data_IF_422043354387
#
_entry.id   IF_422043354387
#
_cell.length_a   1.000
_cell.length_b   1.000
_cell.length_c   1.000
_cell.angle_alpha   90.00
_cell.angle_beta   90.00
_cell.angle_gamma   90.00
#
_symmetry.space_group_name_H-M   'P 1'
#
loop_
_entity.id
_entity.type
_entity.pdbx_description
1 polymer ?
#
# COMPACT_ATOMS: atom_id res chain seq x y z
N UNK A 1 22.90 -14.30 -12.07
CA UNK A 1 23.89 -13.69 -12.61
C UNK A 1 24.94 -12.73 -12.66
N UNK A 2 26.19 -12.18 -12.62
CA UNK A 2 27.13 -11.31 -12.22
C UNK A 2 26.37 -10.54 -13.50
N UNK A 3 26.24 -9.18 -12.75
CA UNK A 3 25.61 -8.08 -13.25
C UNK A 3 27.28 -7.29 -14.17
N UNK A 4 27.09 -6.38 -15.46
CA UNK A 4 28.18 -6.08 -15.58
C UNK A 4 28.36 -4.55 -14.25
N UNK A 5 29.65 -4.17 -14.65
CA UNK A 5 29.43 -2.88 -13.98
C UNK A 5 28.42 -1.72 -14.29
N UNK A 6 28.65 -1.61 -15.60
CA UNK A 6 27.99 -0.49 -15.77
C UNK A 6 25.99 -0.88 -15.65
N UNK A 7 25.70 -1.85 -15.84
CA UNK A 7 24.02 -2.57 -15.39
C UNK A 7 24.13 -2.04 -14.14
N UNK A 8 25.42 -2.29 -12.96
CA UNK A 8 25.26 -2.10 -11.54
C UNK A 8 25.24 -1.06 -11.40
N UNK A 9 26.07 -0.23 -11.81
CA UNK A 9 26.13 1.17 -11.42
C UNK A 9 24.86 2.27 -11.58
N UNK A 10 23.66 1.90 -12.68
CA UNK A 10 22.55 2.68 -13.59
C UNK A 10 21.43 1.44 -12.06
N UNK A 11 21.32 0.52 -11.79
CA UNK A 11 20.55 0.02 -10.72
C UNK A 11 20.74 0.45 -9.70
N UNK A 12 21.63 0.91 -9.03
CA UNK A 12 22.05 1.80 -8.07
C UNK A 12 21.45 3.17 -8.05
N UNK A 13 21.24 3.93 -8.95
CA UNK A 13 20.72 5.11 -9.02
C UNK A 13 19.32 5.23 -9.07
N UNK A 14 18.69 3.62 -9.14
CA UNK A 14 17.55 3.31 -9.11
C UNK A 14 16.83 3.04 -7.78
N UNK A 15 17.69 1.60 -7.23
CA UNK A 15 17.46 1.33 -6.17
C UNK A 15 18.66 2.25 -5.34
N UNK A 16 17.86 2.42 -4.19
CA UNK A 16 18.86 2.91 -3.18
C UNK A 16 19.69 1.26 -2.45
N UNK A 17 21.16 1.96 -2.58
CA UNK A 17 21.90 0.79 -2.29
C UNK A 17 21.87 0.22 -0.26
N UNK A 18 21.10 1.50 0.23
CA UNK A 18 20.78 1.09 1.72
C UNK A 18 19.78 0.36 1.95
N UNK A 19 18.86 0.02 1.27
CA UNK A 19 17.84 -1.30 1.50
C UNK A 19 17.20 -1.73 0.44
N UNK A 20 17.98 -1.41 -1.15
CA UNK A 20 17.63 -2.33 -2.17
C UNK A 20 16.04 -1.84 -2.56
N UNK A 21 15.77 -0.88 -2.46
CA UNK A 21 14.90 -0.91 -2.74
C UNK A 21 14.54 0.65 -3.77
N UNK A 22 13.52 1.07 -4.46
CA UNK A 22 12.76 2.03 -5.71
C UNK A 22 12.06 2.81 -5.53
N UNK A 23 11.05 3.99 -5.41
CA UNK A 23 10.25 4.31 -5.87
C UNK A 23 10.06 5.19 -7.02
N UNK A 24 9.16 4.48 -7.94
CA UNK A 24 9.33 4.81 -9.27
C UNK A 24 8.06 5.34 -9.50
N UNK A 25 8.08 6.65 -10.64
CA UNK A 25 7.18 6.96 -10.43
C UNK A 25 6.56 6.89 -12.45
N UNK A 26 5.38 6.43 -13.38
CA UNK A 26 5.55 6.25 -14.29
C UNK A 26 4.73 7.46 -14.95
N UNK A 27 5.27 8.32 -16.29
CA UNK A 27 4.70 9.19 -16.39
C UNK A 27 4.56 9.30 -17.92
N UNK A 28 4.15 8.10 -18.65
CA UNK A 28 4.55 7.65 -19.77
C UNK A 28 2.79 7.49 -20.79
N UNK A 29 1.71 7.82 -19.96
CA UNK A 29 0.55 7.46 -19.79
C UNK A 29 0.14 7.95 -21.30
N UNK A 30 0.66 9.20 -21.96
CA UNK A 30 0.01 10.11 -22.96
C UNK A 30 0.52 9.56 -24.06
N UNK A 31 1.36 8.51 -24.20
CA UNK A 31 2.04 7.95 -25.16
C UNK A 31 1.22 7.29 -25.56
N UNK A 32 -0.21 6.16 -24.90
CA UNK A 32 -0.61 5.45 -25.27
C UNK A 32 -1.89 5.83 -25.64
N UNK A 33 -2.47 6.70 -24.52
CA UNK A 33 -3.90 6.74 -24.71
C UNK A 33 -5.07 7.88 -24.11
N UNK A 34 -3.97 8.69 -22.91
CA UNK A 34 -4.79 8.81 -21.77
C UNK A 34 -4.42 10.97 -22.46
N UNK A 35 -4.74 11.52 -22.67
CA UNK A 35 -5.43 12.98 -22.65
C UNK A 35 -6.02 13.26 -21.33
N UNK A 36 -5.31 13.28 -20.47
CA UNK A 36 -5.75 14.00 -19.33
C UNK A 36 -5.41 15.13 -19.05
N UNK A 37 -5.83 16.46 -18.46
CA UNK A 37 -4.91 17.51 -18.06
C UNK A 37 -3.78 17.41 -17.14
N UNK A 38 -3.78 15.82 -16.30
CA UNK A 38 -2.77 15.47 -16.06
C UNK A 38 -1.11 15.45 -17.02
N UNK A 39 -1.90 14.31 -17.95
CA UNK A 39 -0.52 14.14 -18.85
C UNK A 39 -0.24 15.94 -19.83
N UNK A 40 -1.15 16.63 -19.88
CA UNK A 40 -1.23 17.46 -20.51
C UNK A 40 0.12 18.52 -19.85
N UNK A 41 -0.28 18.53 -18.95
CA UNK A 41 0.13 19.68 -17.78
C UNK A 41 1.40 18.73 -17.09
N UNK A 42 1.69 17.97 -17.62
CA UNK A 42 2.67 17.07 -16.51
C UNK A 42 4.25 17.84 -16.17
N UNK A 43 4.67 19.02 -16.28
CA UNK A 43 5.60 19.37 -15.95
C UNK A 43 5.25 19.56 -14.70
N UNK A 44 4.61 20.47 -14.24
CA UNK A 44 4.00 20.72 -12.30
C UNK A 44 3.85 19.10 -11.81
N UNK A 45 3.22 18.48 -12.31
CA UNK A 45 3.18 17.07 -11.66
C UNK A 45 4.69 16.85 -11.47
N UNK A 46 5.61 16.49 -12.33
CA UNK A 46 7.25 15.91 -12.60
C UNK A 46 7.94 16.75 -11.32
N UNK A 47 7.66 18.17 -11.36
CA UNK A 47 8.16 18.45 -10.43
C UNK A 47 8.00 18.18 -8.89
N UNK A 48 6.87 18.34 -8.70
CA UNK A 48 6.14 17.60 -7.42
C UNK A 48 6.75 15.86 -7.36
N UNK A 49 6.63 15.30 -8.16
CA UNK A 49 6.87 13.99 -8.40
C UNK A 49 8.58 14.00 -7.50
N UNK A 50 9.06 14.92 -7.74
CA UNK A 50 10.91 15.23 -7.69
C UNK A 50 10.62 15.42 -6.57
N UNK A 51 10.13 16.52 -6.05
CA UNK A 51 10.25 17.19 -4.68
C UNK A 51 10.19 15.85 -3.32
N UNK A 52 9.19 15.16 -3.96
CA UNK A 52 8.62 14.07 -3.22
C UNK A 52 9.26 13.02 -2.65
N UNK A 53 10.75 13.06 -3.66
CA UNK A 53 11.76 12.18 -2.93
C UNK A 53 11.40 10.53 -4.02
N UNK A 54 10.79 10.98 -5.47
CA UNK A 54 11.00 9.75 -6.38
C UNK A 54 12.37 9.02 -6.28
N UNK A 55 13.28 7.93 -6.86
CA UNK A 55 14.25 8.04 -7.25
C UNK A 55 13.81 7.50 -8.93
N UNK A 56 12.92 7.44 -9.37
CA UNK A 56 12.73 7.13 -10.76
C UNK A 56 11.68 7.62 -11.42
N UNK A 57 11.71 7.99 -12.99
CA UNK A 57 10.70 8.42 -13.36
C UNK A 57 10.80 7.54 -14.92
N UNK A 58 9.68 6.65 -15.30
CA UNK A 58 9.53 6.45 -16.34
C UNK A 58 8.47 6.81 -17.57
N UNK A 59 9.20 7.30 -18.42
CA UNK A 59 9.06 8.45 -19.51
C UNK A 59 8.45 7.96 -21.13
N UNK A 60 7.82 8.04 -22.04
CA UNK A 60 8.11 7.78 -23.46
C UNK A 60 9.49 8.81 -23.67
N UNK A 61 9.93 8.43 -24.81
CA UNK A 61 11.69 9.10 -25.82
C UNK A 61 11.04 10.22 -25.81
N UNK A 62 9.73 11.00 -26.52
CA UNK A 62 9.41 11.77 -26.91
C UNK A 62 9.37 13.10 -25.60
N UNK A 63 8.49 12.22 -24.27
CA UNK A 63 8.68 13.19 -23.33
C UNK A 63 9.39 13.75 -22.13
N UNK A 64 10.97 12.48 -22.30
CA UNK A 64 12.12 12.51 -21.73
C UNK A 64 12.72 13.53 -22.44
N UNK A 65 13.14 13.73 -23.69
CA UNK A 65 13.51 15.20 -24.82
C UNK A 65 13.04 16.24 -24.34
N UNK A 66 11.60 16.57 -23.87
CA UNK A 66 10.54 17.81 -23.59
C UNK A 66 11.37 18.06 -22.10
N UNK A 67 11.05 16.90 -20.97
CA UNK A 67 11.10 17.30 -19.64
C UNK A 67 12.66 16.73 -19.29
N UNK A 68 13.26 15.71 -19.73
CA UNK A 68 14.64 15.94 -19.35
C UNK A 68 15.34 16.33 -18.36
N UNK A 69 14.92 17.41 -19.00
CA UNK A 69 15.72 18.78 -18.35
C UNK A 69 15.93 18.72 -16.37
N UNK A 70 14.70 18.35 -16.18
CA UNK A 70 14.17 18.78 -14.72
C UNK A 70 14.77 17.35 -14.17
N UNK A 71 15.62 16.09 -14.71
CA UNK A 71 15.98 15.42 -14.12
C UNK A 71 17.55 15.30 -14.19
N UNK A 72 18.25 16.76 -14.82
CA UNK A 72 19.64 17.12 -14.82
C UNK A 72 20.13 16.99 -13.34
N UNK A 73 20.72 16.56 -12.74
CA UNK A 73 21.46 16.39 -11.33
C UNK A 73 22.01 15.61 -10.79
N UNK A 74 23.13 15.51 -9.68
CA UNK A 74 23.27 14.24 -8.48
C UNK A 74 21.99 13.86 -7.93
N UNK A 75 21.70 14.74 -7.15
CA UNK A 75 20.16 14.64 -6.37
C UNK A 75 18.89 14.18 -6.99
N UNK A 76 18.96 14.57 -8.28
CA UNK A 76 17.78 13.82 -9.06
C UNK A 76 17.15 13.04 -9.55
N UNK A 77 16.19 12.30 -9.86
CA UNK A 77 16.07 10.85 -10.07
C UNK A 77 16.50 10.11 -11.24
N UNK A 78 16.55 8.97 -11.33
CA UNK A 78 16.94 8.16 -12.73
C UNK A 78 15.74 8.33 -13.58
N UNK A 79 16.43 8.57 -14.99
CA UNK A 79 15.16 8.55 -16.03
C UNK A 79 14.95 7.12 -16.65
N UNK A 80 14.07 6.77 -16.35
CA UNK A 80 13.70 5.56 -17.30
C UNK A 80 13.10 5.72 -18.68
N UNK A 81 13.69 5.18 -19.43
CA UNK A 81 12.44 4.98 -21.28
C UNK A 81 11.54 3.82 -21.15
N UNK A 82 10.37 4.32 -21.72
CA UNK A 82 9.44 3.11 -22.41
C UNK A 82 9.83 3.06 -23.69
N UNK A 83 10.13 1.54 -24.20
CA UNK A 83 10.87 1.77 -25.32
C UNK A 83 9.84 1.17 -26.31
N UNK A 84 8.40 0.83 -26.01
CA UNK A 84 7.74 0.43 -26.70
C UNK A 84 6.24 1.70 -26.85
N UNK A 85 5.34 0.29 -27.72
CA UNK A 85 3.79 1.63 -27.64
C UNK A 85 2.63 0.27 -28.12
N UNK A 86 2.01 0.52 -27.64
CA UNK A 86 0.86 -0.63 -27.71
C UNK A 86 -0.19 0.06 -28.06
N UNK A 87 -1.85 -0.02 -28.88
CA UNK A 87 -2.67 0.12 -29.27
C UNK A 87 -3.92 -0.17 -28.48
N UNK A 88 -3.47 -0.39 -27.00
CA UNK A 88 -4.47 -0.84 -26.05
C UNK A 88 -4.06 -0.65 -24.52
N UNK A 89 -4.62 0.51 -23.38
CA UNK A 89 -5.97 0.66 -24.04
C UNK A 89 -5.66 2.15 -24.79
N UNK A 90 -7.05 2.43 -25.53
CA UNK A 90 -7.32 3.72 -26.45
C UNK A 90 -8.28 4.65 -24.96
N UNK A 91 -8.22 5.11 -24.23
CA UNK A 91 -8.63 5.78 -23.43
C UNK A 91 -9.68 7.32 -23.74
N UNK A 92 -8.78 7.65 -24.41
CA UNK A 92 -9.61 9.12 -24.88
C UNK A 92 -9.79 10.10 -23.65
N UNK A 93 -10.52 11.35 -24.09
CA UNK A 93 -11.04 12.32 -22.89
C UNK A 93 -11.69 11.87 -21.95
N UNK A 94 -12.21 10.33 -22.09
CA UNK A 94 -13.24 10.34 -20.80
C UNK A 94 -12.44 9.12 -19.71
N UNK A 95 -10.85 8.82 -20.54
CA UNK A 95 -10.39 7.86 -19.15
C UNK A 95 -11.23 6.61 -19.16
N UNK A 96 -12.26 6.58 -19.48
CA UNK A 96 -12.49 5.39 -18.65
C UNK A 96 -13.16 3.91 -19.72
N UNK A 97 -12.88 4.61 -20.85
CA UNK A 97 -13.22 3.79 -22.01
C UNK A 97 -12.62 3.59 -23.38
N UNK A 98 -12.18 2.72 -24.17
CA UNK A 98 -11.50 3.01 -25.43
C UNK A 98 -12.45 3.65 -26.52
N UNK A 99 -12.06 4.87 -27.03
CA UNK A 99 -12.68 5.84 -27.65
C UNK A 99 -12.76 4.65 -29.16
N UNK A 100 -11.92 3.62 -29.54
CA UNK A 100 -11.49 2.94 -30.72
C UNK A 100 -11.64 1.65 -30.10
N UNK A 101 -12.41 0.94 -30.89
CA UNK A 101 -12.13 -0.94 -30.70
C UNK A 101 -10.62 -1.08 -31.21
N UNK A 102 -9.81 -2.13 -30.39
CA UNK A 102 -9.02 -3.02 -30.71
C UNK A 102 -9.48 -4.35 -31.39
N UNK A 103 -9.43 -4.70 -32.59
CA UNK A 103 -9.60 -5.84 -33.44
C UNK A 103 -8.55 -6.91 -33.39
N UNK A 104 -6.96 -6.06 -33.46
CA UNK A 104 -5.97 -6.48 -33.64
C UNK A 104 -4.71 -6.20 -32.55
N UNK A 105 -4.63 -6.62 -31.17
CA UNK A 105 -3.74 -6.33 -30.76
C UNK A 105 -2.37 -5.84 -30.83
N UNK A 106 -1.77 -4.95 -30.70
CA UNK A 106 -0.38 -5.01 -31.80
C UNK A 106 0.56 -3.75 -30.79
N UNK A 107 1.96 -4.38 -30.67
CA UNK A 107 2.58 -3.36 -29.90
C UNK A 107 3.91 -3.74 -30.83
N UNK A 108 4.77 -1.97 -31.05
CA UNK A 108 5.87 -2.16 -31.50
C UNK A 108 6.80 -0.89 -30.81
N UNK A 109 8.07 -1.40 -31.14
CA UNK A 109 9.46 -0.70 -30.65
C UNK A 109 9.59 0.55 -31.25
N UNK A 110 9.38 1.19 -30.86
CA UNK A 110 9.71 2.83 -30.79
C UNK A 110 11.03 3.74 -30.44
N UNK A 111 11.74 2.87 -29.46
CA UNK A 111 12.87 3.16 -29.53
C UNK A 111 14.07 2.47 -28.93
N UNK A 112 15.10 2.43 -28.68
CA UNK A 112 16.17 1.34 -28.68
C UNK A 112 17.13 1.76 -27.52
N UNK A 113 18.00 0.82 -27.20
CA UNK A 113 19.11 0.94 -26.00
C UNK A 113 19.66 2.11 -26.50
N UNK A 114 20.12 2.30 -27.64
CA UNK A 114 21.32 3.52 -27.72
C UNK A 114 20.47 4.89 -27.40
N UNK A 115 18.99 4.57 -27.91
CA UNK A 115 18.24 6.32 -27.65
C UNK A 115 18.12 6.23 -26.40
N UNK A 116 17.94 5.71 -25.19
CA UNK A 116 17.39 5.42 -23.90
C UNK A 116 19.49 6.14 -23.47
N UNK A 117 20.15 5.29 -24.10
CA UNK A 117 21.65 5.70 -22.95
C UNK A 117 21.73 7.38 -23.62
N UNK A 118 21.61 7.45 -24.79
CA UNK A 118 21.32 8.93 -25.21
C UNK A 118 20.49 10.15 -24.34
N UNK A 119 20.13 9.40 -23.88
CA UNK A 119 18.70 10.21 -22.90
C UNK A 119 19.59 10.09 -21.24
N UNK A 120 20.72 9.89 -21.40
CA UNK A 120 21.34 9.69 -19.92
C UNK A 120 20.49 8.84 -18.80
N UNK A 121 19.55 7.75 -19.41
CA UNK A 121 18.31 6.63 -18.99
C UNK A 121 19.44 5.96 -17.90
N UNK A 122 18.54 5.28 -16.87
CA UNK A 122 19.33 4.38 -16.14
C UNK A 122 18.72 3.43 -16.43
N UNK A 123 17.83 2.79 -16.96
CA UNK A 123 17.15 1.57 -17.51
C UNK A 123 16.55 2.06 -18.47
N UNK A 124 15.81 1.07 -19.54
CA UNK A 124 15.41 1.02 -20.62
C UNK A 124 13.77 -0.07 -20.51
N UNK A 125 12.30 0.39 -19.99
CA UNK A 125 11.60 -0.61 -20.01
C UNK A 125 10.65 -0.71 -21.15
N UNK A 126 10.40 -2.55 -21.16
CA UNK A 126 9.40 -2.45 -22.20
C UNK A 126 8.68 -3.26 -21.83
N UNK A 127 7.20 -3.94 -22.92
CA UNK A 127 6.16 -4.68 -21.93
C UNK A 127 6.61 -5.98 -22.47
N UNK A 128 5.74 -6.99 -21.99
CA UNK A 128 5.88 -8.29 -22.42
C UNK A 128 4.30 -8.71 -22.22
N UNK A 129 3.50 -8.70 -23.39
CA UNK A 129 2.29 -9.45 -22.79
C UNK A 129 2.16 -10.94 -23.68
N UNK A 130 1.42 -11.79 -22.51
CA UNK A 130 0.89 -13.44 -22.86
C UNK A 130 -1.06 -12.72 -22.27
N UNK A 131 -1.41 -14.04 -23.02
CA UNK A 131 -2.77 -13.60 -23.14
C UNK A 131 -3.46 -13.87 -24.33
N UNK A 132 -2.81 -13.47 -25.64
CA UNK A 132 -3.34 -13.05 -26.51
C UNK A 132 -2.21 -14.47 -27.60
N UNK A 133 -3.22 -14.35 -28.98
CA UNK A 133 -2.68 -15.55 -29.70
C UNK A 133 -0.97 -15.94 -29.80
N UNK A 134 -0.46 -17.32 -29.91
CA UNK A 134 0.74 -18.16 -29.97
C UNK A 134 1.76 -17.00 -30.83
N UNK A 135 1.26 -16.53 -31.90
CA UNK A 135 2.09 -15.95 -33.13
C UNK A 135 2.53 -14.62 -32.19
N UNK A 136 1.50 -13.80 -31.18
CA UNK A 136 1.96 -12.30 -30.54
C UNK A 136 2.96 -12.36 -29.72
N UNK A 137 2.81 -13.81 -29.03
CA UNK A 137 3.86 -14.49 -27.72
C UNK A 137 4.86 -14.48 -28.21
N UNK A 138 4.90 -15.31 -29.60
CA UNK A 138 6.34 -15.47 -30.16
C UNK A 138 6.87 -14.30 -30.90
N UNK A 139 6.77 -13.16 -31.19
CA UNK A 139 7.14 -11.83 -31.40
C UNK A 139 7.51 -10.91 -30.25
N UNK A 140 6.29 -11.10 -28.95
CA UNK A 140 6.87 -10.81 -28.09
C UNK A 140 8.29 -10.80 -27.33
N UNK A 141 8.19 -12.00 -27.24
CA UNK A 141 9.56 -12.87 -27.18
C UNK A 141 10.49 -12.36 -27.64
N UNK A 142 10.91 -12.45 -28.83
CA UNK A 142 11.77 -12.21 -30.11
C UNK A 142 12.26 -10.65 -29.77
N UNK A 143 11.27 -9.55 -29.97
CA UNK A 143 11.43 -8.59 -29.17
C UNK A 143 12.36 -8.10 -28.21
N UNK A 144 11.41 -8.95 -27.01
CA UNK A 144 12.36 -8.94 -25.61
C UNK A 144 13.90 -9.38 -25.45
N UNK A 145 14.02 -10.27 -26.62
CA UNK A 145 15.04 -11.19 -26.57
C UNK A 145 16.31 -10.36 -27.27
N UNK A 146 15.56 -9.46 -28.32
CA UNK A 146 16.48 -8.29 -28.93
C UNK A 146 17.09 -7.27 -27.89
N UNK A 147 15.46 -6.38 -27.37
CA UNK A 147 16.98 -5.71 -26.08
C UNK A 147 17.33 -6.23 -25.50
N UNK A 148 17.72 -7.39 -24.72
CA UNK A 148 17.87 -7.97 -23.81
C UNK A 148 19.63 -8.25 -24.14
N UNK A 149 19.71 -8.43 -25.45
CA UNK A 149 20.68 -8.68 -25.84
C UNK A 149 21.35 -7.52 -26.24
N UNK A 150 20.91 -6.20 -26.61
CA UNK A 150 21.41 -4.75 -27.03
C UNK A 150 21.69 -3.99 -25.73
N UNK A 151 20.68 -4.44 -24.52
CA UNK A 151 20.73 -3.98 -23.17
C UNK A 151 22.61 -4.18 -22.66
N UNK A 152 22.82 -5.75 -22.80
CA UNK A 152 23.54 -6.30 -22.49
C UNK A 152 25.26 -5.79 -23.08
N UNK A 153 24.88 -5.62 -24.15
CA UNK A 153 26.69 -5.19 -24.82
C UNK A 153 26.62 -4.01 -24.51
N UNK A 154 25.66 -2.50 -23.98
CA UNK A 154 26.11 -1.00 -23.52
C UNK A 154 25.75 -1.16 -22.46
N UNK A 155 25.50 -2.56 -21.35
CA UNK A 155 25.64 -2.00 -19.88
C UNK A 155 23.97 -1.04 -19.68
N UNK A 156 23.40 -1.01 -20.26
CA UNK A 156 21.82 -0.54 -19.47
C UNK A 156 21.44 -1.48 -19.07
N UNK A 157 20.48 -1.49 -17.87
CA UNK A 157 19.40 -2.14 -17.99
C UNK A 157 17.96 -2.51 -18.19
N UNK A 158 17.23 -3.96 -18.39
CA UNK A 158 16.28 -3.81 -19.14
C UNK A 158 15.68 -4.11 -17.87
N UNK A 159 14.74 -3.08 -17.92
CA UNK A 159 13.42 -3.55 -17.03
C UNK A 159 11.81 -4.64 -17.71
N UNK A 160 11.62 -5.49 -17.77
CA UNK A 160 10.61 -5.38 -18.58
C UNK A 160 9.01 -5.59 -17.84
N UNK A 161 8.06 -5.72 -18.17
CA UNK A 161 6.71 -5.59 -17.78
C UNK A 161 5.86 -6.29 -18.28
N UNK A 162 5.70 -7.91 -17.48
CA UNK A 162 4.80 -8.84 -17.81
C UNK A 162 3.29 -8.51 -17.51
N UNK A 163 3.07 -8.50 -18.88
CA UNK A 163 0.93 -8.09 -18.23
C UNK A 163 0.65 -9.41 -19.13
N UNK A 164 -0.42 -9.76 -18.32
CA UNK A 164 -1.50 -10.72 -18.24
C UNK A 164 -2.48 -10.20 -19.30
N UNK A 165 -2.86 -9.92 -20.11
CA UNK A 165 -4.46 -9.41 -20.82
C UNK A 165 -4.15 -9.98 -22.31
N UNK A 166 -5.42 -10.69 -22.42
CA UNK A 166 -6.01 -11.06 -23.13
C UNK A 166 -7.50 -12.02 -23.19
N UNK A 167 -7.96 -12.33 -24.01
CA UNK A 167 -8.94 -12.96 -24.32
C UNK A 167 -9.02 -14.52 -23.37
N UNK A 168 -7.71 -15.06 -23.35
CA UNK A 168 -7.40 -16.55 -22.68
C UNK A 168 -6.76 -16.00 -21.16
N UNK A 169 -7.17 -14.79 -20.91
CA UNK A 169 -6.50 -14.58 -19.08
C UNK A 169 -7.97 -13.83 -18.68
N UNK A 170 -8.27 -14.97 -17.29
CA UNK A 170 -9.29 -14.76 -16.96
C UNK A 170 -9.22 -14.43 -15.50
N UNK A 171 -9.68 -14.34 -14.39
CA UNK A 171 -9.37 -14.45 -13.01
C UNK A 171 -9.27 -14.96 -12.41
N UNK A 172 -9.40 -16.46 -12.64
CA UNK A 172 -9.06 -18.01 -12.44
C UNK A 172 -7.30 -17.82 -12.35
N UNK A 173 -7.12 -17.82 -14.02
CA UNK A 173 -5.30 -17.74 -14.29
C UNK A 173 -4.64 -16.85 -14.08
N UNK A 174 -4.99 -15.65 -14.14
CA UNK A 174 -4.49 -14.43 -13.93
C UNK A 174 -2.63 -14.22 -13.70
N UNK A 175 -3.21 -14.60 -11.89
CA UNK A 175 -1.90 -14.79 -11.16
C UNK A 175 -1.21 -15.72 -11.58
N UNK A 176 -1.08 -17.06 -11.76
CA UNK A 176 -0.21 -18.08 -12.51
C UNK A 176 0.43 -17.61 -13.51
N UNK A 177 -0.64 -16.72 -14.84
CA UNK A 177 -0.16 -16.36 -15.77
C UNK A 177 1.23 -15.60 -15.55
N UNK A 178 0.66 -14.37 -14.49
CA UNK A 178 1.90 -13.55 -14.10
C UNK A 178 3.35 -14.19 -13.72
N UNK A 179 3.08 -14.95 -12.81
CA UNK A 179 3.82 -16.04 -12.66
C UNK A 179 4.85 -16.48 -13.60
N UNK A 180 4.44 -17.20 -14.05
CA UNK A 180 5.03 -18.08 -15.62
C UNK A 180 5.71 -16.62 -15.96
N UNK A 181 4.85 -15.80 -16.37
CA UNK A 181 5.55 -14.53 -17.25
C UNK A 181 6.92 -13.76 -16.88
N UNK A 182 6.85 -13.98 -14.82
CA UNK A 182 8.03 -12.94 -14.17
C UNK A 182 9.28 -14.01 -14.32
N UNK A 183 9.19 -15.58 -14.69
CA UNK A 183 10.24 -16.60 -14.73
C UNK A 183 10.41 -16.33 -16.09
N UNK A 184 9.62 -16.02 -17.35
CA UNK A 184 10.05 -16.31 -18.46
C UNK A 184 11.02 -14.48 -18.74
N UNK A 185 10.60 -14.08 -17.90
CA UNK A 185 10.89 -12.35 -18.22
C UNK A 185 12.78 -12.58 -17.45
N UNK A 186 12.73 -13.03 -16.44
CA UNK A 186 14.32 -13.80 -16.37
C UNK A 186 15.38 -13.71 -17.20
N UNK A 187 14.34 -15.40 -17.73
CA UNK A 187 15.34 -16.42 -18.58
C UNK A 187 15.40 -15.19 -19.93
N UNK A 188 14.83 -14.70 -20.27
CA UNK A 188 14.51 -13.29 -21.64
C UNK A 188 16.03 -12.72 -21.12
N UNK A 189 16.12 -12.07 -19.82
CA UNK A 189 17.09 -11.24 -19.61
C UNK A 189 17.33 -9.95 -19.01
N UNK A 190 16.03 -9.86 -18.15
CA UNK A 190 15.24 -8.65 -17.12
C UNK A 190 16.16 -8.74 -15.91
N UNK A 191 16.87 -7.36 -16.19
CA UNK A 191 17.29 -6.56 -14.97
C UNK A 191 16.34 -6.52 -13.34
N UNK A 192 15.19 -6.24 -13.91
CA UNK A 192 14.15 -6.28 -12.86
C UNK A 192 12.70 -6.43 -13.86
N UNK A 193 11.95 -6.15 -13.11
CA UNK A 193 10.89 -6.38 -13.57
C UNK A 193 9.87 -5.76 -12.96
N UNK A 194 8.54 -5.26 -13.71
CA UNK A 194 7.55 -4.28 -13.36
C UNK A 194 6.09 -5.15 -13.33
N UNK A 195 5.44 -5.45 -12.42
CA UNK A 195 4.50 -6.64 -12.24
C UNK A 195 3.07 -6.28 -12.06
N UNK A 196 1.77 -6.03 -12.21
CA UNK A 196 0.60 -6.37 -11.79
C UNK A 196 0.49 -6.72 -10.58
N UNK A 197 -0.08 -6.09 -9.12
CA UNK A 197 0.00 -6.84 -8.02
C UNK A 197 -1.40 -8.27 -8.67
N UNK A 198 -0.88 -9.10 -8.04
CA UNK A 198 -1.56 -10.39 -8.32
C UNK A 198 -2.74 -10.58 -7.33
N UNK A 199 -3.04 -9.49 -6.44
CA UNK A 199 -4.54 -9.33 -5.61
C UNK A 199 -4.44 -10.37 -4.30
N UNK A 200 -3.04 -10.99 -4.57
CA UNK A 200 -2.97 -11.95 -3.14
C UNK A 200 -1.60 -11.49 -2.57
N UNK A 201 -1.10 -11.74 -1.46
CA UNK A 201 0.36 -11.55 -0.74
C UNK A 201 0.75 -12.76 -1.11
N UNK A 202 0.40 -13.89 -0.68
CA UNK A 202 0.77 -15.46 -0.95
C UNK A 202 1.39 -15.39 -2.69
N UNK A 203 0.54 -15.19 -3.64
CA UNK A 203 0.79 -15.35 -4.89
C UNK A 203 1.70 -14.33 -5.38
N UNK A 204 1.62 -13.25 -5.34
CA UNK A 204 2.51 -12.09 -4.97
C UNK A 204 4.00 -12.67 -5.06
N UNK A 205 3.84 -13.21 -3.55
CA UNK A 205 5.75 -13.70 -2.97
C UNK A 205 6.29 -14.81 -3.73
N UNK A 206 5.06 -15.92 -4.52
CA UNK A 206 5.76 -16.63 -5.06
C UNK A 206 6.05 -16.09 -6.38
N UNK A 207 5.09 -14.94 -6.83
CA UNK A 207 6.01 -14.01 -8.18
C UNK A 207 7.59 -13.54 -7.73
N UNK A 208 6.99 -13.11 -6.88
CA UNK A 208 9.03 -12.40 -6.38
C UNK A 208 9.99 -13.81 -6.16
N UNK A 209 9.36 -14.75 -5.71
CA UNK A 209 10.69 -15.82 -6.00
C UNK A 209 10.72 -16.23 -7.08
N UNK A 210 10.10 -16.22 -8.00
CA UNK A 210 10.34 -17.07 -9.22
C UNK A 210 11.06 -15.91 -10.10
N UNK A 211 10.66 -14.54 -10.07
CA UNK A 211 11.84 -14.10 -10.86
C UNK A 211 13.33 -13.51 -10.52
N UNK A 212 13.85 -13.64 -9.17
CA UNK A 212 15.21 -14.11 -9.26
C UNK A 212 15.39 -12.13 -9.58
N UNK A 213 14.90 -11.62 -9.64
CA UNK A 213 15.50 -10.18 -9.84
C UNK A 213 14.21 -8.75 -9.30
N UNK A 214 14.84 -7.74 -8.71
CA UNK A 214 13.90 -6.91 -8.27
C UNK A 214 12.67 -6.39 -9.24
N UNK A 215 11.65 -6.95 -8.31
CA UNK A 215 10.34 -6.58 -8.74
C UNK A 215 9.63 -5.35 -8.24
N UNK A 216 8.98 -4.47 -8.53
CA UNK A 216 8.25 -3.21 -9.48
C UNK A 216 6.65 -3.31 -9.34
N UNK A 217 6.43 -3.24 -8.09
CA UNK A 217 4.68 -3.34 -8.08
C UNK A 217 4.03 -1.80 -8.99
N UNK A 218 3.67 -2.18 -10.07
CA UNK A 218 2.59 -1.35 -10.64
C UNK A 218 1.19 -0.68 -10.12
N UNK A 219 0.81 0.62 -9.44
CA UNK A 219 0.02 0.93 -9.24
C UNK A 219 -1.77 0.64 -9.90
N UNK A 220 -1.90 0.15 -11.10
CA UNK A 220 -2.50 -0.29 -11.75
C UNK A 220 -3.65 0.60 -12.06
N UNK A 221 -4.91 0.97 -12.24
CA UNK A 221 -6.20 1.82 -11.97
C UNK A 221 -5.99 2.70 -10.87
N UNK A 222 -6.29 4.26 -11.11
CA UNK A 222 -6.25 5.15 -9.81
C UNK A 222 -7.66 4.61 -9.12
N UNK A 223 -7.29 4.56 -7.56
CA UNK A 223 -7.73 3.91 -6.66
C UNK A 223 -8.75 5.55 -5.99
N UNK A 224 -9.81 4.76 -5.91
CA UNK A 224 -11.20 5.62 -4.76
C UNK A 224 -10.27 6.73 -3.87
N UNK A 225 -9.48 5.64 -2.90
CA UNK A 225 -8.65 6.20 -1.65
C UNK A 225 -7.70 6.33 -2.08
N UNK A 226 -6.82 6.80 -1.60
CA UNK A 226 -5.48 7.00 -1.41
C UNK A 226 -4.68 5.71 -0.85
N UNK A 227 -5.65 5.43 0.55
CA UNK A 227 -5.13 4.51 1.36
C UNK A 227 -5.23 2.87 0.74
N UNK A 228 -6.07 2.76 -0.52
CA UNK A 228 -6.01 1.41 -1.12
C UNK A 228 -4.51 1.51 -1.76
N UNK A 229 -4.46 2.47 -2.91
CA UNK A 229 -2.80 2.60 -3.40
C UNK A 229 -2.20 2.39 -2.50
N UNK A 230 -1.80 2.75 -1.01
CA UNK A 230 -1.06 2.42 -0.03
C UNK A 230 -0.84 0.86 0.44
N UNK A 231 -2.02 0.77 0.26
CA UNK A 231 -2.02 -0.82 1.09
C UNK A 231 -1.50 -1.74 0.26
N UNK A 232 -1.57 -1.67 -1.48
CA UNK A 232 -0.55 -2.25 -2.60
C UNK A 232 0.49 -2.31 -2.56
N UNK A 233 0.84 -1.16 -2.17
CA UNK A 233 2.79 -1.14 -2.08
C UNK A 233 3.21 -2.01 -0.73
N UNK A 234 2.09 -1.74 0.43
CA UNK A 234 2.59 -2.35 1.94
C UNK A 234 2.78 -3.78 1.54
N UNK A 235 1.38 -4.82 1.32
CA UNK A 235 1.01 -5.87 0.71
C UNK A 235 2.29 -6.33 0.01
N UNK A 236 2.51 -5.53 -1.32
CA UNK A 236 3.48 -6.24 -2.20
C UNK A 236 4.74 -5.99 -1.36
N UNK A 237 5.43 -4.89 -0.42
CA UNK A 237 6.57 -5.19 -0.19
C UNK A 237 6.63 -6.25 0.91
N UNK A 238 5.37 -6.59 1.56
CA UNK A 238 5.56 -7.99 2.42
C UNK A 238 5.75 -9.06 1.85
N UNK A 239 5.23 -9.10 0.15
CA UNK A 239 5.76 -10.19 -0.55
C UNK A 239 6.70 -10.50 -1.11
N UNK A 240 8.24 -9.45 -0.91
CA UNK A 240 9.05 -9.17 -0.94
C UNK A 240 9.71 -8.32 -2.52
N UNK A 241 8.52 -7.46 -2.55
CA UNK A 241 8.85 -6.18 -3.85
C UNK A 241 9.64 -5.46 -3.81
N UNK A 242 11.02 -5.55 -4.18
CA UNK A 242 11.92 -4.35 -4.17
C UNK A 242 11.35 -2.71 -4.76
N UNK A 243 9.98 -2.77 -4.03
CA UNK A 243 9.21 -0.92 -3.99
C UNK A 243 8.65 -1.10 -5.60
N UNK A 244 8.17 -0.19 -6.27
CA UNK A 244 6.74 0.41 -6.63
C UNK A 244 7.30 0.91 -8.10
N UNK A 245 6.17 1.14 -9.40
CA UNK A 245 6.40 2.08 -10.71
C UNK A 245 4.76 2.81 -10.25
N UNK A 246 4.42 3.61 -9.62
CA UNK A 246 3.35 3.83 -10.07
C UNK A 246 2.58 4.74 -11.07
N UNK A 247 1.83 4.91 -11.62
CA UNK A 247 1.23 6.13 -12.73
C UNK A 247 -0.02 7.37 -12.31
N UNK A 248 -1.06 6.19 -12.37
CA UNK A 248 -2.20 7.15 -12.48
C UNK A 248 -2.63 7.22 -10.47
N UNK A 249 -2.26 6.60 -10.06
CA UNK A 249 -2.44 7.03 -8.83
C UNK A 249 -1.62 7.90 -7.61
N UNK A 250 -0.75 8.19 -8.97
CA UNK A 250 0.59 9.42 -8.29
C UNK A 250 0.15 10.77 -9.38
N UNK A 251 -0.33 10.39 -10.52
CA UNK A 251 -0.12 11.77 -11.83
C UNK A 251 -1.58 12.36 -11.53
N UNK A 252 -2.65 11.34 -11.03
CA UNK A 252 -3.94 12.18 -10.86
C UNK A 252 -4.35 12.60 -9.51
N UNK A 253 -3.58 11.94 -8.69
CA UNK A 253 -3.87 12.51 -6.62
C UNK A 253 -4.05 13.84 -6.98
N UNK A 254 -4.67 14.74 -5.71
CA UNK A 254 -4.95 15.82 -5.43
C UNK A 254 -3.66 16.15 -4.84
N UNK A 255 -2.95 15.94 -4.69
CA UNK A 255 -1.32 16.50 -3.81
C UNK A 255 -0.54 15.32 -4.59
N UNK A 256 0.05 14.94 -5.92
CA UNK A 256 1.01 14.46 -6.26
C UNK A 256 2.66 14.37 -5.72
N UNK A 257 2.76 15.28 -4.71
CA UNK A 257 3.86 15.26 -3.81
C UNK A 257 3.94 14.33 -2.70
N UNK A 258 2.74 14.65 -1.91
CA UNK A 258 2.60 13.98 -1.05
C UNK A 258 2.31 12.57 -0.67
N UNK A 259 1.71 12.26 -1.98
CA UNK A 259 1.53 10.55 -2.54
C UNK A 259 2.77 10.04 -2.51
N UNK A 260 3.50 10.35 -3.50
CA UNK A 260 5.14 10.57 -3.22
C UNK A 260 5.59 10.02 -2.01
N UNK A 261 5.51 11.08 -1.26
CA UNK A 261 6.43 11.37 0.42
C UNK A 261 5.96 9.66 1.09
N UNK A 262 4.72 9.55 0.89
CA UNK A 262 3.35 8.73 1.83
C UNK A 262 4.36 7.32 1.09
N UNK A 263 4.41 7.08 -0.11
CA UNK A 263 5.03 5.74 -0.58
C UNK A 263 6.54 5.57 -0.50
N UNK A 264 7.30 6.75 -0.13
CA UNK A 264 8.71 6.91 0.24
C UNK A 264 9.05 6.55 1.74
N UNK A 265 7.91 6.85 2.30
CA UNK A 265 7.92 6.38 3.33
C UNK A 265 7.34 5.28 4.18
N UNK A 266 6.94 4.53 3.16
CA UNK A 266 6.68 3.06 3.33
C UNK A 266 7.38 2.26 3.03
N UNK A 267 8.33 2.72 1.59
CA UNK A 267 9.38 1.73 0.97
C UNK A 267 10.47 1.98 1.49
N UNK A 268 10.92 3.06 1.83
CA UNK A 268 12.20 3.65 2.44
C UNK A 268 12.05 3.46 3.60
N UNK A 269 11.19 4.65 4.23
CA UNK A 269 11.06 4.44 5.79
C UNK A 269 10.49 3.45 6.88
N UNK A 270 9.98 2.24 6.00
CA UNK A 270 9.54 1.01 6.90
C UNK A 270 7.88 1.40 7.68
N UNK A 271 7.52 2.31 7.29
CA UNK A 271 6.29 2.64 7.75
C UNK A 271 4.81 1.82 7.59
N UNK A 272 4.39 1.50 8.12
CA UNK A 272 2.96 1.40 8.04
C UNK A 272 1.96 2.66 7.04
N UNK A 273 1.17 1.77 6.19
CA UNK A 273 -0.65 2.53 5.89
C UNK A 273 -0.75 3.54 7.00
N UNK A 274 -1.11 2.69 8.27
CA UNK A 274 -1.61 3.42 9.66
C UNK A 274 -1.22 4.87 9.86
N UNK A 275 0.45 4.01 10.05
CA UNK A 275 1.33 5.27 10.34
C UNK A 275 1.08 6.35 10.00
N UNK A 276 0.83 6.55 8.51
CA UNK A 276 0.66 7.59 7.33
C UNK A 276 -0.38 8.33 6.95
N UNK A 277 -1.46 7.10 7.43
CA UNK A 277 -2.64 7.54 7.14
C UNK A 277 -4.05 7.47 8.77
N UNK A 278 -3.29 7.44 9.35
CA UNK A 278 -4.35 7.80 10.70
C UNK A 278 -3.02 8.83 11.32
N UNK A 279 -4.44 10.18 11.49
CA UNK A 279 -3.61 11.19 12.12
C UNK A 279 -3.48 11.09 13.62
N UNK A 280 -4.20 10.09 14.25
CA UNK A 280 -4.02 9.99 15.46
C UNK A 280 -3.01 8.74 16.03
N UNK A 281 -1.80 8.39 15.14
CA UNK A 281 -1.29 7.26 15.43
C UNK A 281 0.03 7.64 16.13
N UNK A 282 0.43 6.94 17.61
CA UNK A 282 0.96 7.38 18.22
C UNK A 282 0.96 8.69 19.33
N UNK A 283 -0.41 8.98 18.86
CA UNK A 283 -1.44 9.88 19.85
C UNK A 283 -1.43 9.09 21.43
N UNK A 284 -1.70 10.18 22.35
CA UNK A 284 -2.60 9.33 23.96
C UNK A 284 -3.85 9.53 23.15
N UNK A 285 -4.54 8.34 22.77
CA UNK A 285 -5.94 8.46 22.54
C UNK A 285 -7.19 7.37 23.65
N UNK A 286 -8.67 8.12 23.44
CA UNK A 286 -9.38 7.20 24.28
C UNK A 286 -10.61 6.39 23.31
N UNK A 287 -11.28 5.81 23.85
CA UNK A 287 -12.10 5.67 22.42
C UNK A 287 -14.21 6.27 23.08
N UNK A 288 -14.89 6.82 21.90
CA UNK A 288 -15.75 7.19 21.98
C UNK A 288 -16.98 6.56 21.37
N UNK A 289 -18.13 6.97 21.67
CA UNK A 289 -19.32 6.03 21.12
C UNK A 289 -20.30 6.88 20.39
N UNK A 290 -21.02 7.11 18.98
CA UNK A 290 -21.93 7.38 18.25
C UNK A 290 -22.83 6.72 18.57
N UNK A 291 -23.89 6.75 19.57
CA UNK A 291 -24.69 5.21 19.29
C UNK A 291 -25.91 5.02 17.79
N UNK A 292 -26.14 6.57 17.99
CA UNK A 292 -27.54 6.85 16.56
C UNK A 292 -26.84 6.25 15.06
N UNK A 293 -25.17 5.89 15.07
CA UNK A 293 -24.83 5.22 14.14
C UNK A 293 -24.81 3.57 14.05
N UNK A 294 -24.97 3.39 15.40
CA UNK A 294 -24.51 1.47 15.61
C UNK A 294 -25.73 0.92 15.01
N UNK A 295 -25.96 0.15 14.38
CA UNK A 295 -26.25 -0.80 13.76
C UNK A 295 -27.17 -2.19 14.49
N UNK A 296 -25.87 -2.31 15.62
CA UNK A 296 -26.08 -3.82 16.14
C UNK A 296 -25.26 -4.97 15.45
N UNK A 297 -24.30 -4.54 14.14
CA UNK A 297 -24.03 -5.43 13.33
C UNK A 297 -23.19 -6.50 14.09
N UNK A 298 -22.30 -6.24 15.44
CA UNK A 298 -21.28 -6.84 16.02
C UNK A 298 -20.13 -6.94 16.12
N UNK A 299 -19.94 -6.26 14.55
CA UNK A 299 -18.54 -6.13 14.00
C UNK A 299 -17.36 -5.92 14.95
N UNK A 300 -17.52 -5.00 15.47
CA UNK A 300 -16.05 -4.39 16.81
C UNK A 300 -15.86 -5.47 17.89
N UNK A 301 -17.62 -6.47 17.91
CA UNK A 301 -17.16 -7.48 19.06
C UNK A 301 -16.21 -8.52 18.19
N UNK A 302 -16.21 -8.76 17.31
CA UNK A 302 -15.38 -9.70 16.44
C UNK A 302 -13.67 -9.39 16.20
N UNK A 303 -13.50 -8.15 15.67
CA UNK A 303 -12.89 -7.71 15.42
C UNK A 303 -11.65 -7.75 16.96
N UNK A 304 -12.19 -6.85 17.68
CA UNK A 304 -11.57 -7.34 19.68
C UNK A 304 -11.42 -8.87 19.90
N UNK A 305 -12.26 -9.58 19.49
CA UNK A 305 -11.80 -11.07 19.70
C UNK A 305 -10.75 -11.43 19.19
N UNK A 306 -11.05 -11.30 17.82
CA UNK A 306 -9.90 -11.80 17.04
C UNK A 306 -8.76 -11.18 16.71
N UNK A 307 -8.50 -9.95 16.94
CA UNK A 307 -7.34 -9.41 17.65
C UNK A 307 -6.34 -9.48 18.62
N UNK A 308 -7.31 -10.56 19.49
CA UNK A 308 -6.52 -10.19 21.30
C UNK A 308 -6.59 -12.12 21.22
N UNK A 309 -7.35 -12.59 21.46
CA UNK A 309 -7.68 -14.34 21.78
C UNK A 309 -7.54 -15.13 20.75
N UNK A 310 -7.44 -14.95 19.54
CA UNK A 310 -7.86 -15.80 17.92
C UNK A 310 -8.60 -16.05 17.99
N UNK A 311 -10.04 -16.10 18.73
CA UNK A 311 -11.13 -16.33 19.01
C UNK A 311 -12.02 -16.03 17.87
N UNK A 312 -13.17 -16.68 17.36
CA UNK A 312 -14.21 -15.73 16.61
C UNK A 312 -15.50 -15.92 17.13
N UNK A 313 -15.74 -15.13 18.06
CA UNK A 313 -16.91 -14.98 18.98
C UNK A 313 -16.96 -13.97 19.30
N UNK A 314 -18.04 -13.26 20.09
CA UNK A 314 -18.82 -12.04 21.01
C UNK A 314 -17.99 -12.49 22.56
N UNK A 315 -17.82 -13.54 23.16
CA UNK A 315 -17.09 -14.06 23.94
C UNK A 315 -15.80 -13.67 24.60
N UNK A 316 -15.83 -12.90 25.10
CA UNK A 316 -14.11 -12.64 25.65
C UNK A 316 -13.85 -10.70 24.86
N UNK A 317 -15.02 -10.35 24.26
CA UNK A 317 -14.56 -9.11 23.33
C UNK A 317 -14.87 -7.68 24.97
N UNK A 318 -13.87 -7.09 24.47
CA UNK A 318 -13.44 -5.88 26.04
C UNK A 318 -14.02 -4.70 25.66
N UNK A 319 -15.25 -4.70 25.26
CA UNK A 319 -15.75 -3.90 24.67
C UNK A 319 -17.65 -4.68 24.35
N UNK A 320 -18.63 -3.78 24.44
CA UNK A 320 -20.29 -4.49 24.66
C UNK A 320 -21.14 -3.88 23.56
N UNK A 321 -22.03 -4.12 22.93
CA UNK A 321 -23.23 -3.78 21.97
C UNK A 321 -24.57 -4.12 22.82
N UNK A 322 -24.93 -2.96 23.67
CA UNK A 322 -26.13 -2.71 23.84
C UNK A 322 -27.57 -2.88 23.06
N UNK A 323 -28.50 -3.88 23.21
CA UNK A 323 -29.87 -3.50 22.76
C UNK A 323 -30.43 -2.97 23.38
N UNK A 324 -31.22 -1.33 23.13
CA UNK A 324 -31.85 0.01 23.73
C UNK A 324 -33.04 -0.44 23.03
N UNK A 325 -33.96 -0.19 23.83
CA UNK A 325 -35.66 -0.13 23.25
C UNK A 325 -35.83 0.45 21.85
N UNK A 326 -37.47 0.17 21.12
CA UNK A 326 -37.37 0.47 19.94
C UNK A 326 -37.57 1.85 19.82
N UNK A 327 -36.89 2.84 19.01
CA UNK A 327 -36.84 3.98 19.00
C UNK A 327 -37.48 4.53 17.46
N UNK A 328 -38.97 4.83 17.85
CA UNK A 328 -40.01 4.97 16.55
C UNK A 328 -39.85 3.95 15.29
N UNK A 329 -39.91 2.41 16.26
CA UNK A 329 -40.22 1.30 15.91
C UNK A 329 -38.69 0.61 14.87
N UNK A 330 -37.65 1.50 15.04
CA UNK A 330 -36.64 0.40 14.30
C UNK A 330 -35.85 0.11 16.33
N UNK A 331 -35.06 -0.95 16.15
CA UNK A 331 -33.94 -1.30 16.89
C UNK A 331 -33.25 -0.75 17.24
N UNK A 332 -32.95 -0.01 18.56
CA UNK A 332 -31.60 0.78 18.54
C UNK A 332 -30.58 0.73 19.07
N UNK A 333 -29.07 0.63 18.83
CA UNK A 333 -28.15 -0.10 19.50
C UNK A 333 -27.03 0.60 20.37
N UNK A 334 -26.81 0.64 21.06
CA UNK A 334 -25.50 1.26 22.12
C UNK A 334 -24.33 0.26 22.21
N UNK A 335 -22.91 0.87 21.30
CA UNK A 335 -21.68 0.43 21.72
C UNK A 335 -21.12 1.02 23.26
N UNK A 336 -20.85 0.12 23.95
CA UNK A 336 -20.26 0.42 25.08
C UNK A 336 -18.63 0.39 25.24
N UNK A 337 -17.84 1.01 25.22
CA UNK A 337 -16.50 0.49 25.61
C UNK A 337 -15.77 1.02 26.27
N UNK A 338 -14.41 0.79 26.60
CA UNK A 338 -13.83 1.47 27.59
C UNK A 338 -13.04 2.87 27.45
N UNK A 339 -13.38 3.68 27.80
CA UNK A 339 -13.00 5.17 27.97
C UNK A 339 -11.25 5.22 28.27
N UNK A 340 -10.56 4.65 29.06
CA UNK A 340 -9.31 4.63 29.61
C UNK A 340 -9.51 5.71 30.68
N UNK A 341 -10.93 5.45 31.51
CA UNK A 341 -10.46 6.77 32.75
C UNK A 341 -9.72 6.69 34.09
N UNK A 342 -9.67 5.36 34.53
CA UNK A 342 -8.69 4.89 35.35
C UNK A 342 -8.84 4.31 36.52
N UNK A 343 -10.16 4.16 36.75
CA UNK A 343 -10.98 4.02 37.82
C UNK A 343 -10.68 2.35 38.40
N UNK A 344 -10.08 1.57 37.99
CA UNK A 344 -9.86 0.42 37.64
C UNK A 344 -7.89 0.34 38.20
N UNK A 345 -7.25 1.33 37.53
CA UNK A 345 -6.30 1.61 38.27
C UNK A 345 -5.94 2.36 39.49
N UNK A 346 -7.17 2.82 39.74
CA UNK A 346 -7.11 3.98 41.35
C UNK A 346 -7.64 2.57 42.60
N UNK A 347 -8.12 1.56 41.90
CA UNK A 347 -8.99 0.52 42.84
C UNK A 347 -7.98 -0.65 42.82
N UNK A 348 -6.86 -0.79 42.26
CA UNK A 348 -5.98 -1.64 42.07
C UNK A 348 -5.49 -1.82 43.46
N UNK A 349 -5.22 -2.53 44.64
CA UNK A 349 -4.15 -2.37 45.43
C UNK A 349 -2.77 -2.86 45.97
N UNK A 350 -2.48 -3.72 44.32
CA UNK A 350 -1.28 -4.35 44.80
C UNK A 350 -0.40 -3.22 43.33
N UNK A 351 -1.30 -2.59 42.57
CA UNK A 351 -0.87 -1.78 41.10
C UNK A 351 -0.05 -2.27 40.36
N UNK A 352 -1.00 -4.14 40.37
CA UNK A 352 -1.01 -4.14 38.73
C UNK A 352 -1.51 -3.61 37.76
N UNK A 353 -2.76 -2.77 37.87
CA UNK A 353 -3.18 -1.81 36.81
C UNK A 353 -2.38 -0.82 36.50
N UNK A 354 -1.66 -0.25 35.33
CA UNK A 354 -0.78 1.25 35.36
C UNK A 354 -0.96 1.59 34.22
N UNK A 355 -1.14 2.87 34.18
CA UNK A 355 -0.91 3.46 32.80
C UNK A 355 0.50 3.40 32.12
N UNK A 356 0.74 3.08 30.75
CA UNK A 356 1.83 3.11 29.88
C UNK A 356 2.34 4.10 29.74
N UNK A 357 3.73 4.78 28.74
CA UNK A 357 3.43 5.98 28.74
C UNK A 357 2.90 6.66 27.35
N UNK A 358 2.07 5.60 26.83
CA UNK A 358 1.31 6.12 25.65
C UNK A 358 -0.55 6.05 26.65
N UNK A 359 -0.16 6.32 27.55
CA UNK A 359 -1.71 6.54 28.55
C UNK A 359 -2.30 5.20 27.91
N UNK A 360 -2.16 4.01 27.98
CA UNK A 360 -3.15 3.08 27.63
C UNK A 360 -2.56 2.15 29.28
N UNK A 361 -3.82 1.42 29.30
CA UNK A 361 -3.92 0.68 31.27
C UNK A 361 -3.18 -0.76 30.15
N UNK A 362 -1.86 -1.20 31.29
CA UNK A 362 -1.79 -1.98 31.63
C UNK A 362 -1.88 -3.49 32.37
N UNK A 363 -1.69 -4.48 32.65
CA UNK A 363 -1.62 -5.50 33.27
C UNK A 363 -0.36 -6.01 33.89
N UNK A 364 -0.03 -5.83 34.97
CA UNK A 364 0.90 -7.05 35.55
C UNK A 364 0.76 -8.29 35.93
N UNK A 365 1.06 -9.15 35.10
CA UNK A 365 0.18 -10.88 35.74
C UNK A 365 0.92 -10.77 37.20
N UNK A 366 2.39 -10.84 36.98
CA UNK A 366 3.03 -11.10 38.17
C UNK A 366 2.59 -10.80 39.59
N UNK A 367 2.19 -9.58 39.75
CA UNK A 367 1.79 -8.30 40.70
C UNK A 367 0.15 -7.85 41.11
N UNK A 368 -0.42 -9.09 40.19
CA UNK A 368 -1.78 -9.18 40.18
C UNK A 368 -2.36 -10.42 41.30
N UNK A 369 -2.91 -10.22 42.36
CA UNK A 369 -3.67 -10.79 43.28
C UNK A 369 -5.21 -11.34 43.00
N UNK A 370 -5.24 -11.21 41.88
CA UNK A 370 -6.85 -11.68 41.11
C UNK A 370 -8.17 -11.31 41.77
N UNK A 371 -7.70 -10.04 42.61
CA UNK A 371 -9.09 -9.75 43.50
C UNK A 371 -10.49 -9.41 42.98
N UNK A 372 -10.59 -8.60 41.42
CA UNK A 372 -11.11 -8.46 41.10
C UNK A 372 -11.62 -7.08 41.28
N UNK A 373 -11.44 -6.08 41.76
CA UNK A 373 -12.06 -4.45 42.47
C UNK A 373 -11.86 -3.94 41.28
N UNK A 374 -11.26 -3.78 40.37
CA UNK A 374 -10.71 -3.59 39.24
C UNK A 374 -11.98 -3.54 38.28
N UNK A 375 -12.86 -4.45 38.40
CA UNK A 375 -13.95 -5.29 37.99
C UNK A 375 -15.50 -3.88 38.17
N UNK A 376 -15.31 -4.71 39.62
CA UNK A 376 -16.53 -3.86 40.42
C UNK A 376 -16.33 -2.45 39.75
N UNK A 377 -15.13 -1.98 40.19
CA UNK A 377 -14.75 -0.14 40.35
C UNK A 377 -15.07 -0.07 38.70
N UNK A 378 -15.37 -0.34 37.25
CA UNK A 378 -15.59 -0.13 36.24
C UNK A 378 -17.15 0.29 35.93
N UNK A 379 -17.10 1.74 35.51
CA UNK A 379 -18.17 2.56 35.36
C UNK A 379 -19.32 2.02 34.24
N UNK A 380 -18.66 1.68 33.35
CA UNK A 380 -19.32 1.12 31.78
C UNK A 380 -19.56 -0.88 32.19
N UNK A 381 -18.93 -0.85 33.16
CA UNK A 381 -18.99 -2.66 33.34
C UNK A 381 -18.17 -3.32 32.23
N UNK A 382 -17.49 -2.53 31.52
CA UNK A 382 -16.41 -3.58 30.50
C UNK A 382 -15.39 -4.23 30.53
N UNK A 383 -15.08 -3.77 32.32
CA UNK A 383 -13.92 -5.10 32.43
C UNK A 383 -14.77 -6.15 32.68
N UNK A 384 -13.63 -7.55 32.62
CA UNK A 384 -14.33 -9.04 32.55
C UNK A 384 -12.79 -9.57 33.26
N UNK A 385 -13.28 -10.90 33.63
CA UNK A 385 -12.39 -11.99 34.11
C UNK A 385 -12.60 -12.94 33.31
N UNK A 386 -10.92 -13.27 32.77
CA UNK A 386 -10.60 -14.14 31.95
C UNK A 386 -11.02 -15.66 32.50
N UNK A 387 -10.67 -17.08 31.84
CA UNK A 387 -10.83 -18.17 32.76
C UNK A 387 -9.33 -18.41 33.17
N UNK A 388 -8.16 -17.78 33.55
CA UNK A 388 -7.04 -18.05 34.33
C UNK A 388 -7.22 -16.96 35.82
N UNK A 389 -8.34 -16.10 35.55
CA UNK A 389 -8.85 -15.43 36.53
C UNK A 389 -8.47 -14.29 36.78
N UNK A 390 -7.65 -13.69 36.28
CA UNK A 390 -7.16 -12.26 35.65
C UNK A 390 -8.79 -11.24 34.80
N UNK A 391 -7.76 -10.09 35.43
CA UNK A 391 -9.14 -8.82 34.77
C UNK A 391 -8.32 -8.27 33.42
N UNK A 392 -9.43 -8.65 32.53
CA UNK A 392 -9.67 -8.14 31.31
C UNK A 392 -10.11 -6.49 30.82
N UNK A 393 -8.92 -5.73 30.86
CA UNK A 393 -9.17 -4.14 30.17
C UNK A 393 -9.00 -4.29 28.96
N UNK A 394 -9.78 -3.26 27.97
CA UNK A 394 -8.95 -2.74 26.75
C UNK A 394 -7.48 -1.77 27.16
N UNK A 395 -6.97 -2.73 26.39
CA UNK A 395 -5.82 -2.28 25.85
C UNK A 395 -5.54 -1.53 24.45
N UNK A 396 -6.31 -0.42 23.80
CA UNK A 396 -6.65 -0.08 22.80
C UNK A 396 -5.83 -0.74 21.68
N UNK A 397 -5.59 -2.30 21.73
CA UNK A 397 -5.24 -2.81 20.58
C UNK A 397 -3.46 -2.35 20.75
N UNK A 398 -2.88 -2.28 21.52
CA UNK A 398 -1.51 -1.48 21.14
C UNK A 398 -1.75 0.04 21.04
N UNK A 399 -2.68 0.66 20.99
CA UNK A 399 -2.63 2.37 20.20
C UNK A 399 -3.65 2.09 19.01
N UNK A 400 -3.70 0.77 18.31
CA UNK A 400 -4.17 0.93 17.07
C UNK A 400 -6.04 0.11 17.31
N UNK A 401 -6.68 0.61 17.93
CA UNK A 401 -7.76 0.23 18.46
C UNK A 401 -8.82 -0.83 17.25
N UNK A 402 -9.19 -1.67 16.87
CA UNK A 402 -9.54 -2.64 15.93
C UNK A 402 -11.16 -2.27 15.56
N UNK A 403 -11.61 -2.55 17.06
CA UNK A 403 -13.24 -1.82 16.82
C UNK A 403 -13.25 -0.23 16.22
N UNK A 404 -12.55 0.65 16.47
CA UNK A 404 -12.55 1.51 15.49
C UNK A 404 -12.48 1.49 14.27
N UNK A 405 -11.53 0.58 13.80
CA UNK A 405 -10.79 0.14 12.70
C UNK A 405 -12.35 -0.93 11.70
N UNK A 406 -12.81 -1.11 12.45
CA UNK A 406 -13.91 -2.12 11.72
C UNK A 406 -15.22 -1.82 11.77
N UNK A 407 -15.13 -0.33 12.58
CA UNK A 407 -16.49 0.14 12.79
C UNK A 407 -16.95 1.11 11.39
N UNK A 408 -17.62 0.64 10.22
CA UNK A 408 -17.78 1.02 8.80
C UNK A 408 -19.21 2.11 9.11
N UNK A 409 -19.90 2.34 10.03
CA UNK A 409 -20.15 3.02 10.56
C UNK A 409 -20.02 4.68 11.44
N UNK A 410 -18.73 4.37 12.36
CA UNK A 410 -18.12 5.16 13.08
C UNK A 410 -19.23 5.61 14.48
N UNK A 411 -19.42 4.27 14.48
CA UNK A 411 -20.68 4.30 15.43
C UNK A 411 -19.27 4.51 17.63
N UNK A 412 -18.19 3.92 16.86
CA UNK A 412 -16.99 3.98 17.54
C UNK A 412 -15.83 4.17 16.98
N UNK A 413 -15.66 5.35 17.48
CA UNK A 413 -14.34 6.60 17.06
C UNK A 413 -13.26 6.54 18.15
N UNK A 414 -12.05 6.70 17.44
CA UNK A 414 -10.96 7.73 18.32
C UNK A 414 -10.79 8.93 18.94
N UNK A 415 -10.71 9.15 20.04
CA UNK A 415 -10.38 10.43 20.20
C UNK A 415 -9.35 10.87 20.84
N UNK A 416 -8.78 12.40 20.63
CA UNK A 416 -7.40 12.40 21.71
C UNK A 416 -7.91 12.27 23.03
N UNK A 417 -6.92 12.27 23.60
CA UNK A 417 -7.06 11.89 25.50
C UNK A 417 -5.99 12.86 25.65
N UNK A 418 -6.34 14.45 26.35
CA UNK A 418 -6.07 15.46 26.42
C UNK A 418 -5.01 15.05 27.93
N UNK A 419 -4.15 14.96 28.31
CA UNK A 419 -3.22 15.25 29.83
C UNK A 419 -4.38 15.60 30.62
N UNK A 420 -4.70 15.27 31.23
CA UNK A 420 -4.98 16.21 32.93
C UNK A 420 -4.27 16.87 33.66
N UNK A 421 -3.96 17.56 33.28
CA UNK A 421 -3.11 18.58 34.36
C UNK A 421 -3.63 18.45 36.25
N UNK A 422 -3.00 18.11 36.65
CA UNK A 422 -3.36 17.71 38.75
C UNK A 422 -4.73 18.24 39.09
N UNK A 423 -4.87 19.47 38.25
CA UNK A 423 -6.00 20.48 39.21
C UNK A 423 -7.07 20.18 38.28
N UNK A 424 -7.17 19.30 37.74
CA UNK A 424 -9.21 19.02 37.23
C UNK A 424 -9.21 17.91 38.08
N UNK A 425 -8.60 17.82 38.81
CA UNK A 425 -9.54 16.17 39.61
C UNK A 425 -10.28 16.60 40.77
N UNK A 426 -10.63 17.82 41.04
CA UNK A 426 -11.12 18.34 42.33
C UNK A 426 -12.79 19.46 41.76
N UNK A 427 -13.06 19.27 40.64
CA UNK A 427 -14.58 19.54 40.75
C UNK A 427 -14.91 18.42 39.84
N UNK A 428 -15.71 17.53 40.26
CA UNK A 428 -17.16 17.22 39.31
C UNK A 428 -17.68 16.19 40.23
#
# INVERSE_FOLDING_TARGET
>A
MILSPGKRQRLNRLFDPRDGRAVCVAADHGWMSDPTENVIRLKPILEQVIEGGADGVLMSYGTAQRLGHLFHGREKPAILIRADWMNLPRLGASNVSNILPVVNFRKRATSFARDALAMGASAITIYYFIGYSDEFEALNIEQAACYARECRRIGLPLIIEPMAVGGMVTGVNIAEVLIASARIAYEIGADALKVPYTGDVNTFRELCRVAQVPVLVLGGAKSDHPRDALEVVEEALHAGAAGTVFGRNVTKAKDPKKMVQDIVALVHGGKTVDEITNPLHGQRIRLGTVSSRCTGCHICLLACTGSHNGGYGHAGARLRVEHRSFVEGAPSFRPVVCTLCGRCVEACPTGALHYDGRGIIRLDRDSCDRCLDCQKACPFGVVFQDQDGYPVICDLCGGDPQCVRWCKYDAIIALPKRRTTKEEIHVA
#
